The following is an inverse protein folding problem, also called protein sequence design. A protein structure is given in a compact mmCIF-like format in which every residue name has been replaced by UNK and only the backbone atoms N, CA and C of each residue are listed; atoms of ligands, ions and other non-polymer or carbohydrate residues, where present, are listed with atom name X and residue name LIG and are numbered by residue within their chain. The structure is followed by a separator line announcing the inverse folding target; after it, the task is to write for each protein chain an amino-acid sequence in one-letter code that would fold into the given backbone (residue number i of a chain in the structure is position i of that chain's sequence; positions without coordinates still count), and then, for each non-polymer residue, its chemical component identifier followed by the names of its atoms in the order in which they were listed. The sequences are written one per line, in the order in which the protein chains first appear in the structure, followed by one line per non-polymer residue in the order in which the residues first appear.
data_IF_811310228643
#
_entry.id   IF_811310228643
#
_cell.length_a   1.000
_cell.length_b   1.000
_cell.length_c   1.000
_cell.angle_alpha   90.00
_cell.angle_beta   90.00
_cell.angle_gamma   90.00
#
_symmetry.space_group_name_H-M   'P 1'
#
loop_
_entity.id
_entity.type
_entity.pdbx_description
1 polymer ?
#
# COMPACT_ATOMS: atom_id res chain seq x y z
N UNK A 1 21.20 55.67 0.72
CA UNK A 1 22.03 55.94 -0.60
C UNK A 1 21.41 54.25 -1.46
N UNK A 2 20.60 54.75 -2.25
CA UNK A 2 19.98 53.04 -2.74
C UNK A 2 21.09 52.96 -3.76
N UNK A 3 21.41 51.42 -3.57
CA UNK A 3 22.69 51.02 -4.16
C UNK A 3 22.43 50.77 -5.53
N UNK A 4 22.83 51.45 -6.64
CA UNK A 4 22.59 50.85 -7.87
C UNK A 4 22.73 49.35 -7.70
N UNK A 5 21.79 48.47 -9.20
CA UNK A 5 22.10 47.48 -9.13
C UNK A 5 23.17 46.90 -10.00
N UNK A 6 23.94 45.90 -9.68
CA UNK A 6 25.31 45.64 -10.46
C UNK A 6 24.47 45.57 -12.37
N UNK A 7 25.34 45.52 -12.91
CA UNK A 7 24.98 45.59 -14.79
C UNK A 7 24.49 43.76 -14.96
N UNK A 8 25.07 42.54 -14.44
CA UNK A 8 24.72 41.74 -14.23
C UNK A 8 23.37 41.07 -13.78
N UNK A 9 22.81 42.15 -12.66
CA UNK A 9 21.77 41.70 -12.12
C UNK A 9 20.40 42.47 -13.13
N UNK A 10 20.74 43.63 -13.71
CA UNK A 10 19.89 44.07 -14.34
C UNK A 10 19.61 43.61 -15.78
N UNK A 11 20.45 42.47 -16.78
CA UNK A 11 20.20 41.83 -17.67
C UNK A 11 19.34 40.28 -17.27
N UNK A 12 19.76 39.67 -15.85
CA UNK A 12 18.92 39.10 -15.43
C UNK A 12 17.32 39.32 -15.04
N UNK A 13 17.17 40.85 -14.76
CA UNK A 13 15.86 41.15 -15.12
C UNK A 13 15.20 41.22 -16.46
N UNK A 14 15.69 41.93 -16.94
CA UNK A 14 15.15 42.20 -18.35
C UNK A 14 14.92 41.16 -19.35
N UNK A 15 15.99 39.78 -18.72
CA UNK A 15 15.52 38.26 -19.19
C UNK A 15 14.68 37.66 -18.64
N UNK A 16 14.18 37.99 -17.86
CA UNK A 16 13.07 37.04 -16.80
C UNK A 16 11.59 37.94 -17.13
N UNK A 17 11.99 39.68 -17.42
CA UNK A 17 10.12 40.10 -17.83
C UNK A 17 10.11 39.83 -19.42
N UNK A 18 11.41 39.65 -20.20
CA UNK A 18 11.58 38.65 -21.36
C UNK A 18 10.02 37.42 -21.87
N UNK A 19 10.82 36.88 -20.84
CA UNK A 19 10.20 35.07 -20.63
C UNK A 19 8.65 35.51 -20.22
N UNK A 20 8.66 36.05 -19.20
CA UNK A 20 7.27 36.38 -18.42
C UNK A 20 6.02 37.08 -19.34
N UNK A 21 6.63 37.86 -20.15
CA UNK A 21 6.01 38.19 -21.25
C UNK A 21 5.15 37.83 -22.20
N UNK A 22 6.19 36.55 -22.83
CA UNK A 22 6.06 35.95 -23.47
C UNK A 22 4.69 34.61 -23.25
N UNK A 23 5.36 33.81 -21.99
CA UNK A 23 4.36 33.13 -21.58
C UNK A 23 3.37 33.74 -21.30
N UNK A 24 2.66 35.03 -20.98
CA UNK A 24 1.72 35.49 -20.96
C UNK A 24 0.80 35.99 -22.43
N UNK A 25 1.30 36.16 -23.54
CA UNK A 25 0.90 36.50 -24.75
C UNK A 25 0.45 35.18 -25.22
N UNK A 26 1.32 33.89 -25.12
CA UNK A 26 1.07 32.58 -25.07
C UNK A 26 -0.34 31.62 -24.47
N UNK A 27 -0.88 32.44 -23.35
CA UNK A 27 -1.76 32.40 -22.61
C UNK A 27 -3.47 32.49 -23.15
N UNK A 28 -3.87 31.64 -24.06
CA UNK A 28 -4.99 31.77 -24.59
C UNK A 28 -6.36 32.19 -22.96
N UNK A 29 -6.31 31.92 -21.97
CA UNK A 29 -7.00 32.15 -21.00
C UNK A 29 -6.56 33.03 -20.15
N UNK A 30 -5.76 34.13 -20.19
CA UNK A 30 -4.75 35.17 -19.81
C UNK A 30 -4.99 34.87 -17.97
N UNK A 31 -4.60 33.80 -17.32
CA UNK A 31 -5.06 34.03 -15.75
C UNK A 31 -4.13 34.65 -15.23
N UNK A 32 -4.66 35.10 -13.68
CA UNK A 32 -3.98 36.00 -13.21
C UNK A 32 -3.50 35.04 -12.39
N UNK A 33 -1.57 34.92 -12.32
CA UNK A 33 -1.38 34.08 -10.96
C UNK A 33 -1.16 34.63 -9.95
N UNK A 34 -0.89 34.42 -8.95
CA UNK A 34 -0.39 34.85 -7.61
C UNK A 34 0.88 35.09 -7.55
N UNK A 35 1.72 34.76 -8.29
CA UNK A 35 3.33 34.80 -8.22
C UNK A 35 3.27 34.84 -9.69
N UNK A 36 4.22 36.03 -10.26
CA UNK A 36 5.06 35.85 -11.50
C UNK A 36 5.44 34.53 -12.13
N UNK A 37 6.17 34.34 -11.22
CA UNK A 37 7.24 32.79 -11.64
C UNK A 37 6.06 31.72 -12.66
N UNK A 38 4.80 31.93 -12.17
CA UNK A 38 3.98 31.05 -12.64
C UNK A 38 3.21 31.11 -13.77
N UNK A 39 3.42 32.22 -14.69
CA UNK A 39 2.76 32.66 -16.25
C UNK A 39 3.41 31.49 -17.12
N UNK A 40 4.55 30.68 -16.71
CA UNK A 40 5.16 29.48 -17.74
C UNK A 40 3.87 28.39 -17.81
N UNK A 41 3.21 28.37 -17.08
CA UNK A 41 1.82 27.42 -16.42
C UNK A 41 0.53 27.98 -17.54
N UNK A 42 0.59 28.71 -17.57
CA UNK A 42 -0.92 29.27 -19.04
C UNK A 42 -0.22 29.01 -20.31
N UNK A 43 0.97 29.12 -20.57
CA UNK A 43 1.18 28.59 -21.82
C UNK A 43 1.82 27.05 -22.46
N UNK A 44 1.53 26.26 -21.36
CA UNK A 44 1.40 25.04 -21.54
C UNK A 44 0.83 23.96 -22.49
N UNK A 45 -0.45 24.48 -22.82
CA UNK A 45 -1.26 23.90 -24.20
C UNK A 45 -0.46 24.45 -25.11
N UNK A 46 -0.65 25.77 -25.50
CA UNK A 46 -0.04 26.36 -26.37
C UNK A 46 0.92 25.51 -26.79
N UNK A 47 2.07 25.68 -26.30
CA UNK A 47 3.33 25.02 -26.20
C UNK A 47 3.21 23.54 -26.83
N UNK A 48 2.29 23.10 -26.24
CA UNK A 48 2.34 21.41 -26.54
C UNK A 48 1.87 21.21 -28.41
N UNK A 49 0.52 21.90 -27.70
CA UNK A 49 0.46 22.02 -29.52
C UNK A 49 1.08 22.12 -30.26
N UNK A 50 1.84 23.42 -30.43
CA UNK A 50 2.66 23.38 -31.43
C UNK A 50 3.91 22.97 -31.64
N UNK A 51 4.22 21.90 -30.48
CA UNK A 51 5.55 21.36 -30.56
C UNK A 51 5.20 19.67 -30.57
N UNK A 52 4.13 19.27 -30.77
CA UNK A 52 3.50 18.05 -30.88
C UNK A 52 2.10 17.91 -31.52
N UNK A 53 2.25 18.76 -32.48
CA UNK A 53 0.51 18.89 -33.54
C UNK A 53 -0.18 17.27 -33.44
N UNK A 54 0.53 16.69 -33.70
CA UNK A 54 -0.15 15.08 -34.08
C UNK A 54 -0.10 13.73 -33.02
N UNK A 55 1.04 14.18 -32.00
CA UNK A 55 0.92 13.32 -30.73
C UNK A 55 -0.13 13.56 -29.51
N UNK A 56 -0.79 15.02 -29.33
CA UNK A 56 -1.79 15.26 -28.65
C UNK A 56 -3.26 14.57 -29.18
N UNK A 57 -3.36 13.65 -29.30
CA UNK A 57 -4.66 13.28 -29.30
C UNK A 57 -5.84 13.84 -27.98
N UNK A 58 -6.80 14.23 -29.30
CA UNK A 58 -7.68 14.89 -28.72
C UNK A 58 -8.55 14.28 -27.09
N UNK A 59 -8.13 14.59 -25.94
CA UNK A 59 -8.66 13.93 -24.36
C UNK A 59 -6.71 13.30 -23.56
N UNK A 60 -6.46 13.81 -24.25
CA UNK A 60 -4.79 13.54 -23.31
C UNK A 60 -4.47 14.47 -22.24
N UNK A 61 -5.15 16.14 -22.15
CA UNK A 61 -4.98 17.25 -21.84
C UNK A 61 -5.82 17.11 -20.19
N UNK A 62 -5.79 17.26 -19.56
CA UNK A 62 -6.63 16.92 -18.72
C UNK A 62 -6.70 18.27 -17.86
N UNK A 63 -7.50 19.21 -17.90
CA UNK A 63 -7.53 19.96 -16.63
C UNK A 63 -7.65 19.29 -14.96
N UNK A 64 -6.39 19.70 -14.17
CA UNK A 64 -6.00 19.19 -13.00
C UNK A 64 -7.29 19.90 -11.64
N UNK A 65 -7.36 19.35 -10.43
CA UNK A 65 -8.53 20.64 -9.42
C UNK A 65 -8.07 21.57 -9.49
N UNK A 66 -7.25 22.04 -9.54
CA UNK A 66 -6.65 23.57 -9.62
C UNK A 66 -6.44 24.22 -11.42
N UNK A 67 -7.28 23.76 -12.05
CA UNK A 67 -7.67 24.00 -14.12
C UNK A 67 -6.79 23.89 -14.58
N UNK A 68 -5.36 23.49 -13.92
CA UNK A 68 -4.36 23.75 -14.73
C UNK A 68 -4.00 22.13 -15.90
N UNK A 69 -3.26 22.43 -16.59
CA UNK A 69 -3.17 21.77 -18.26
C UNK A 69 -2.15 20.58 -17.81
N UNK A 70 -2.74 19.51 -17.60
CA UNK A 70 -1.64 18.43 -17.54
C UNK A 70 -1.82 16.96 -18.48
N UNK A 71 -0.94 16.50 -18.50
CA UNK A 71 -0.93 15.17 -19.44
C UNK A 71 -1.27 14.12 -18.31
N UNK A 72 -1.99 13.16 -18.78
CA UNK A 72 -2.34 11.96 -18.61
C UNK A 72 -1.50 11.10 -18.61
N UNK A 73 -0.05 11.52 -18.24
CA UNK A 73 0.98 10.20 -17.93
C UNK A 73 0.64 8.85 -17.48
N UNK A 74 0.11 9.21 -16.61
CA UNK A 74 0.31 8.05 -15.43
C UNK A 74 -1.29 7.70 -14.94
N UNK A 75 -1.48 6.35 -15.21
CA UNK A 75 -2.63 5.98 -14.44
C UNK A 75 -3.24 5.87 -13.08
N UNK A 76 -4.22 6.54 -12.74
CA UNK A 76 -4.41 6.62 -11.11
C UNK A 76 -4.48 5.90 -10.38
N UNK A 77 -3.60 6.38 -9.03
CA UNK A 77 -2.80 5.75 -8.16
C UNK A 77 -3.85 5.00 -7.42
N UNK A 78 -4.45 3.69 -7.25
CA UNK A 78 -5.19 3.28 -6.38
C UNK A 78 -4.66 2.65 -4.85
N UNK A 79 -4.33 3.83 -4.17
CA UNK A 79 -3.32 3.01 -2.72
C UNK A 79 -3.86 2.48 -2.11
N UNK A 80 -3.70 1.27 -1.63
CA UNK A 80 -4.47 0.18 -0.51
C UNK A 80 -4.33 1.21 0.64
N UNK A 81 -5.84 0.87 1.43
CA UNK A 81 -5.51 1.64 2.70
C UNK A 81 -5.28 0.82 3.72
N UNK A 82 -3.74 1.59 4.14
CA UNK A 82 -2.87 1.19 4.73
C UNK A 82 -3.03 1.13 6.60
N UNK A 83 -4.57 1.19 6.75
CA UNK A 83 -5.00 0.93 8.09
C UNK A 83 -4.42 -0.85 8.63
N UNK A 84 -4.01 -0.76 9.74
CA UNK A 84 -3.40 -1.78 10.37
C UNK A 84 -4.74 -2.79 10.80
N UNK A 85 -4.79 -4.13 10.36
CA UNK A 85 -5.79 -4.87 11.22
C UNK A 85 -5.82 -5.31 12.65
N UNK A 86 -7.10 -4.85 13.41
CA UNK A 86 -6.99 -4.85 14.82
C UNK A 86 -6.54 -6.25 15.64
N UNK A 87 -6.06 -5.96 16.55
CA UNK A 87 -4.79 -6.93 16.94
C UNK A 87 -5.92 -7.09 18.24
N UNK A 88 -6.00 -9.08 17.79
CA UNK A 88 -7.29 -10.35 18.11
C UNK A 88 -5.71 -10.81 19.05
N UNK A 89 -6.08 -10.67 20.51
CA UNK A 89 -4.90 -11.38 21.19
C UNK A 89 -5.96 -12.31 22.11
N UNK A 90 -7.10 -12.69 21.88
CA UNK A 90 -7.99 -13.47 22.82
C UNK A 90 -7.85 -14.99 22.16
N UNK A 91 -7.19 -15.68 22.77
CA UNK A 91 -7.06 -17.54 22.38
C UNK A 91 -8.27 -18.33 22.08
N UNK A 92 -8.97 -17.90 23.30
CA UNK A 92 -10.12 -18.73 23.89
C UNK A 92 -11.80 -18.14 22.73
N UNK A 93 -11.76 -16.60 22.32
CA UNK A 93 -12.42 -15.95 21.86
C UNK A 93 -12.33 -16.63 20.20
N UNK A 94 -11.00 -17.35 19.85
CA UNK A 94 -10.81 -16.95 18.50
C UNK A 94 -10.81 -18.75 18.06
N UNK A 95 -10.91 -19.65 19.58
CA UNK A 95 -11.44 -21.16 19.25
C UNK A 95 -12.67 -21.25 19.15
N UNK A 96 -13.66 -20.48 20.11
CA UNK A 96 -14.94 -19.98 20.08
C UNK A 96 -15.50 -19.86 18.47
N UNK A 97 -14.71 -18.78 18.06
CA UNK A 97 -14.92 -17.99 16.90
C UNK A 97 -15.22 -19.01 15.40
N UNK A 98 -14.01 -20.04 15.85
CA UNK A 98 -13.75 -21.41 14.84
C UNK A 98 -15.00 -22.19 15.08
N UNK A 99 -15.31 -22.46 16.22
CA UNK A 99 -16.30 -23.25 16.55
C UNK A 99 -17.86 -22.85 15.87
N UNK A 100 -18.53 -21.55 15.92
CA UNK A 100 -19.13 -20.94 15.24
C UNK A 100 -19.07 -21.06 14.03
N UNK A 101 -18.15 -20.98 13.21
CA UNK A 101 -17.93 -21.27 11.99
C UNK A 101 -17.51 -19.64 11.15
N UNK A 102 -17.19 -18.50 12.25
CA UNK A 102 -17.17 -17.01 12.07
C UNK A 102 -15.43 -17.05 12.16
N UNK A 103 -14.55 -17.75 11.46
CA UNK A 103 -13.17 -17.46 10.76
C UNK A 103 -13.28 -16.24 9.81
N UNK A 104 -12.94 -15.30 11.08
CA UNK A 104 -12.44 -13.91 10.05
C UNK A 104 -11.61 -13.90 9.12
N UNK A 105 -11.80 -14.20 8.03
CA UNK A 105 -10.23 -14.33 7.03
C UNK A 105 -9.43 -12.52 7.39
N UNK A 106 -8.73 -12.48 7.08
CA UNK A 106 -7.27 -11.90 7.34
C UNK A 106 -7.89 -10.68 5.90
N UNK A 107 -8.31 -9.89 5.91
CA UNK A 107 -8.17 -8.79 4.64
C UNK A 107 -6.69 -8.87 3.90
N UNK A 108 -5.94 -9.47 4.36
CA UNK A 108 -4.53 -9.59 3.21
C UNK A 108 -4.89 -10.98 2.42
N UNK A 109 -5.73 -12.05 3.24
CA UNK A 109 -5.70 -12.65 2.16
C UNK A 109 -7.06 -12.89 1.05
N UNK A 110 -7.69 -11.72 1.33
CA UNK A 110 -8.77 -11.45 0.13
C UNK A 110 -8.58 -10.64 -1.09
N UNK A 111 -7.43 -10.19 -0.82
CA UNK A 111 -6.86 -9.36 -1.96
C UNK A 111 -5.81 -10.64 -3.00
N UNK A 112 -5.58 -11.05 -2.79
CA UNK A 112 -4.75 -12.54 -3.69
C UNK A 112 -5.88 -13.37 -4.39
N UNK A 113 -4.97 -13.78 -5.02
CA UNK A 113 -5.55 -14.61 -6.30
C UNK A 113 -6.12 -15.95 -5.91
N UNK A 114 -6.85 -16.48 -5.82
CA UNK A 114 -7.49 -17.62 -5.30
C UNK A 114 -6.63 -19.14 -5.20
N UNK A 115 -6.16 -19.07 -6.28
CA UNK A 115 -4.92 -20.13 -6.47
C UNK A 115 -3.73 -19.97 -5.65
N UNK A 116 -3.19 -18.62 -5.50
CA UNK A 116 -2.74 -18.24 -4.37
C UNK A 116 -2.70 -18.39 -2.81
N UNK A 117 -4.03 -18.00 -2.64
CA UNK A 117 -4.65 -18.25 -1.03
C UNK A 117 -4.78 -19.69 -0.77
N UNK A 118 -4.73 -20.85 -1.98
CA UNK A 118 -4.84 -22.04 -1.57
C UNK A 118 -3.52 -22.59 -1.37
N UNK A 119 -2.68 -21.99 -2.11
CA UNK A 119 -1.39 -22.41 -1.38
C UNK A 119 -0.64 -21.76 -0.28
N UNK A 120 -0.97 -20.97 -0.13
CA UNK A 120 -0.53 -20.19 1.16
C UNK A 120 -0.95 -21.14 2.11
N UNK A 121 -2.21 -21.22 1.91
CA UNK A 121 -3.37 -22.28 3.15
C UNK A 121 -2.45 -23.48 3.19
N UNK A 122 -2.19 -24.48 2.19
CA UNK A 122 -1.56 -25.61 2.37
C UNK A 122 -0.04 -25.52 2.93
N UNK A 123 0.45 -24.86 2.79
CA UNK A 123 1.93 -24.60 3.29
C UNK A 123 1.50 -23.93 5.23
N UNK A 124 0.73 -23.34 5.57
CA UNK A 124 0.01 -23.06 7.16
C UNK A 124 -0.36 -24.52 7.39
N UNK A 125 -1.13 -25.42 6.69
CA UNK A 125 -1.53 -26.55 7.13
C UNK A 125 -0.66 -27.54 7.36
N UNK A 126 0.28 -27.95 6.40
CA UNK A 126 1.90 -28.60 6.28
C UNK A 126 2.56 -28.46 7.58
N UNK A 127 2.66 -26.95 8.29
CA UNK A 127 3.12 -26.32 9.30
C UNK A 127 2.83 -26.74 10.83
N UNK A 128 1.17 -26.96 10.67
CA UNK A 128 0.04 -27.54 11.83
C UNK A 128 0.27 -28.67 12.29
N UNK A 129 -0.13 -29.29 10.64
CA UNK A 129 -0.08 -30.99 11.19
C UNK A 129 1.22 -31.50 11.87
N UNK A 130 2.60 -31.06 11.16
CA UNK A 130 3.57 -31.62 12.38
C UNK A 130 3.74 -31.35 13.27
N UNK A 131 3.09 -29.38 13.82
CA UNK A 131 3.28 -29.68 15.36
C UNK A 131 1.86 -30.42 16.15
N UNK A 132 0.81 -30.39 15.45
CA UNK A 132 0.12 -31.49 16.52
C UNK A 132 0.50 -33.25 16.16
N UNK A 133 1.02 -33.72 15.15
CA UNK A 133 1.50 -35.00 15.33
C UNK A 133 2.61 -35.32 16.84
N UNK A 134 3.28 -34.25 16.92
CA UNK A 134 4.49 -34.20 17.85
C UNK A 134 4.02 -34.05 19.09
N UNK A 135 2.74 -32.75 19.52
CA UNK A 135 1.97 -33.10 19.99
C UNK A 135 0.83 -34.12 21.06
N UNK A 136 0.38 -34.85 20.11
CA UNK A 136 -0.16 -36.06 20.31
C UNK A 136 0.54 -37.24 20.87
N UNK A 137 1.59 -37.04 20.14
CA UNK A 137 2.75 -38.42 20.06
C UNK A 137 3.51 -37.88 21.76
N UNK A 138 3.62 -36.91 22.49
CA UNK A 138 3.82 -36.21 23.82
C UNK A 138 2.85 -37.15 24.40
N UNK A 139 1.46 -36.50 24.67
CA UNK A 139 0.19 -36.69 25.29
C UNK A 139 0.23 -38.39 25.81
N UNK A 140 0.25 -38.98 24.19
CA UNK A 140 -0.07 -40.19 24.47
C UNK A 140 1.23 -40.97 25.17
N UNK A 141 2.53 -40.68 24.74
CA UNK A 141 3.37 -40.91 25.89
C UNK A 141 3.67 -41.20 27.50
N UNK A 142 2.73 -39.63 27.64
CA UNK A 142 2.82 -39.42 28.76
C UNK A 142 1.66 -40.13 29.43
N UNK A 143 0.44 -40.61 28.66
CA UNK A 143 -0.17 -41.13 29.15
C UNK A 143 0.01 -42.43 29.36
N UNK A 144 1.14 -43.07 28.50
CA UNK A 144 1.12 -44.66 28.66
C UNK A 144 2.22 -44.48 30.12
N UNK A 145 3.08 -43.41 29.87
CA UNK A 145 3.97 -44.11 31.43
C UNK A 145 3.29 -43.74 32.70
N UNK A 146 2.06 -43.21 32.39
CA UNK A 146 1.18 -43.04 33.79
C UNK A 146 0.91 -44.37 33.74
N UNK A 147 0.49 -44.96 33.13
CA UNK A 147 -0.72 -46.05 32.98
C UNK A 147 0.38 -47.13 33.72
N UNK A 148 1.81 -47.11 32.72
CA UNK A 148 2.58 -48.17 33.31
C UNK A 148 2.90 -48.22 34.46
N UNK A 149 3.03 -47.48 35.04
CA UNK A 149 3.28 -46.75 36.37
C UNK A 149 1.95 -47.34 37.69
N UNK A 150 0.94 -47.03 36.99
CA UNK A 150 -0.57 -47.37 37.84
C UNK A 150 -0.67 -48.63 37.78
N UNK A 151 -0.59 -49.88 36.50
CA UNK A 151 -0.69 -50.95 36.67
C UNK A 151 0.25 -51.87 37.43
N UNK A 152 1.84 -51.14 36.71
CA UNK A 152 2.92 -51.95 37.99
C UNK A 152 2.74 -51.99 39.66
N UNK A 153 2.09 -50.77 40.10
CA UNK A 153 2.05 -50.71 41.38
C UNK A 153 0.67 -51.12 41.48
N UNK A 154 -0.51 -51.47 41.01
CA UNK A 154 -1.61 -52.06 41.36
C UNK A 154 -1.01 -53.37 40.84
N UNK A 155 -0.26 -54.48 40.09
CA UNK A 155 -0.30 -55.95 40.45
C UNK A 155 0.77 -56.41 41.32
N UNK A 156 1.64 -55.24 41.99
CA UNK A 156 2.86 -55.81 43.05
C UNK A 156 2.64 -55.34 44.29
N UNK A 157 0.92 -55.25 44.46
CA UNK A 157 0.02 -54.57 45.92
C UNK A 157 -0.67 -56.23 45.75
N UNK A 158 -1.00 -57.23 45.39
CA UNK A 158 -1.74 -58.31 44.82
C UNK A 158 -1.24 -59.47 45.54
N UNK A 159 0.22 -59.92 45.74
CA UNK A 159 1.17 -60.91 46.07
C UNK A 159 2.02 -60.87 46.83
N UNK A 160 1.07 -60.45 48.05
CA UNK A 160 2.29 -60.23 49.46
C UNK A 160 0.81 -60.28 50.26
N UNK A 161 -0.12 -61.60 50.42
CA UNK A 161 -0.94 -62.46 51.60
C UNK A 161 -0.35 -63.75 51.06
#
# INVERSE_FOLDING_TARGET
MTQCPSPQARKRHCRRLISAAVHQALDAEHRTWAREDDSPQGSVKARLEQAWPDSLADGQLIKDDEGRDQLKAMPEAKRSSMFPDPWRTNPVGRFWDRLRGRDVTPRYLARLTKEEQESEQKWRTVGTIRRYILLILTLAQTVVATWYMKDHSSLSGLGAD
#
